data_IF_444229527263
#
_entry.id   IF_444229527263
#
_cell.length_a   1.000
_cell.length_b   1.000
_cell.length_c   1.000
_cell.angle_alpha   90.00
_cell.angle_beta   90.00
_cell.angle_gamma   90.00
#
_symmetry.space_group_name_H-M   'P 1'
#
loop_
_entity.id
_entity.type
_entity.pdbx_description
1 polymer ?
#
# COMPACT_ATOMS: atom_id res chain seq x y z
N UNK A 1 -2.45 23.16 7.46
CA UNK A 1 -3.01 23.01 6.17
C UNK A 1 -1.97 21.73 5.64
N UNK A 2 -2.48 20.98 5.51
CA UNK A 2 -1.68 19.47 5.08
C UNK A 2 -1.49 19.50 3.28
N UNK A 3 -0.19 19.89 3.04
CA UNK A 3 0.02 19.91 1.47
C UNK A 3 0.90 18.52 1.29
N UNK A 4 0.46 18.24 0.10
CA UNK A 4 1.55 16.59 -0.44
C UNK A 4 0.68 15.70 -0.32
N UNK A 5 -0.64 15.27 -0.62
CA UNK A 5 -1.46 13.72 -0.21
C UNK A 5 -1.00 13.17 -1.31
N UNK A 6 -1.10 11.39 -0.89
CA UNK A 6 -1.23 10.95 -1.81
C UNK A 6 -2.35 10.09 -2.16
N UNK A 7 -3.47 10.22 -3.19
CA UNK A 7 -4.64 10.25 -3.01
C UNK A 7 -4.86 8.72 -4.26
N UNK A 8 -5.28 7.26 -3.81
CA UNK A 8 -5.74 6.10 -4.26
C UNK A 8 -7.87 6.33 -4.28
N UNK A 9 -7.96 6.30 -5.45
CA UNK A 9 -9.54 6.09 -5.31
C UNK A 9 -10.02 4.92 -6.53
N UNK A 10 -10.31 4.46 -5.15
CA UNK A 10 -10.53 3.07 -4.83
C UNK A 10 -12.58 2.67 -5.72
N UNK A 11 -12.62 2.07 -6.58
CA UNK A 11 -13.99 1.56 -7.26
C UNK A 11 -14.19 2.61 -8.35
N UNK A 12 -13.35 3.12 -8.74
CA UNK A 12 -13.96 3.96 -9.57
C UNK A 12 -14.48 3.54 -11.00
N UNK A 13 -14.09 2.15 -11.42
CA UNK A 13 -14.78 1.49 -12.77
C UNK A 13 -16.48 1.01 -12.24
N UNK A 14 -16.84 1.21 -13.34
CA UNK A 14 -18.60 0.82 -13.39
C UNK A 14 -18.29 0.01 -12.65
N UNK A 15 -19.58 -0.84 -11.90
CA UNK A 15 -19.88 -1.67 -10.95
C UNK A 15 -18.76 -1.64 -9.55
N UNK A 16 -17.78 -0.75 -9.22
CA UNK A 16 -17.16 -0.43 -8.11
C UNK A 16 -16.23 -1.69 -7.65
N UNK A 17 -15.84 -1.81 -6.45
CA UNK A 17 -14.39 -2.06 -6.65
C UNK A 17 -14.86 -3.73 -6.76
N UNK A 18 -16.29 -4.39 -5.89
CA UNK A 18 -16.38 -5.80 -6.34
C UNK A 18 -17.64 -6.09 -6.92
N UNK A 19 -17.89 -5.54 -7.99
CA UNK A 19 -18.61 -5.91 -8.91
C UNK A 19 -18.33 -5.28 -10.35
N UNK A 20 -17.58 -4.96 -10.57
CA UNK A 20 -16.72 -4.53 -12.13
C UNK A 20 -16.42 -5.81 -12.55
N UNK A 21 -17.22 -6.22 -13.60
CA UNK A 21 -17.03 -7.47 -14.34
C UNK A 21 -15.08 -7.18 -15.45
N UNK A 22 -14.82 -7.89 -15.00
CA UNK A 22 -13.14 -7.98 -15.31
C UNK A 22 -13.17 -7.66 -16.60
N UNK A 23 -12.20 -6.44 -16.90
CA UNK A 23 -11.48 -5.81 -18.35
C UNK A 23 -12.62 -5.10 -18.71
N UNK A 24 -13.31 -4.05 -17.66
CA UNK A 24 -14.11 -2.95 -17.45
C UNK A 24 -13.15 -1.86 -17.75
N UNK A 25 -13.52 -0.70 -18.18
CA UNK A 25 -12.54 0.12 -18.89
C UNK A 25 -13.13 1.59 -19.01
N UNK A 26 -14.44 1.41 -18.49
CA UNK A 26 -15.56 2.50 -18.38
C UNK A 26 -15.65 3.17 -16.84
N UNK A 27 -15.59 4.97 -16.63
CA UNK A 27 -15.97 4.77 -15.00
C UNK A 27 -16.99 4.57 -14.82
N UNK A 28 -17.73 4.31 -13.37
CA UNK A 28 -18.67 4.20 -12.87
C UNK A 28 -19.72 6.01 -13.17
N UNK A 29 -20.51 6.27 -13.94
CA UNK A 29 -21.44 7.11 -13.92
C UNK A 29 -21.67 7.97 -13.01
N UNK A 30 -22.39 7.29 -11.78
CA UNK A 30 -22.30 7.92 -10.82
C UNK A 30 -21.77 8.84 -9.85
N UNK A 31 -20.55 8.66 -10.22
CA UNK A 31 -19.46 9.22 -9.62
C UNK A 31 -18.48 9.86 -10.10
N UNK A 32 -18.95 10.54 -11.73
CA UNK A 32 -18.76 11.52 -12.21
C UNK A 32 -18.37 10.82 -13.91
N UNK A 33 -17.49 12.23 -14.47
CA UNK A 33 -17.07 11.87 -16.09
C UNK A 33 -15.46 11.52 -15.66
N UNK A 34 -14.82 11.52 -16.77
CA UNK A 34 -13.17 11.20 -17.24
C UNK A 34 -12.89 13.25 -16.51
N UNK A 35 -13.28 13.68 -17.31
CA UNK A 35 -12.92 15.30 -16.93
C UNK A 35 -13.27 15.59 -15.13
N UNK A 36 -14.16 14.85 -14.68
CA UNK A 36 -14.20 15.25 -13.51
C UNK A 36 -12.99 14.70 -12.40
N UNK A 37 -12.53 13.49 -12.94
CA UNK A 37 -11.43 13.03 -12.13
C UNK A 37 -10.42 13.42 -12.61
N UNK A 38 -10.14 14.11 -13.99
CA UNK A 38 -9.24 14.88 -14.46
C UNK A 38 -9.16 16.43 -13.32
N UNK A 39 -10.08 16.78 -13.39
CA UNK A 39 -9.87 18.10 -12.43
C UNK A 39 -9.41 17.63 -10.85
N UNK A 40 -10.11 16.20 -10.54
CA UNK A 40 -9.61 15.98 -9.47
C UNK A 40 -8.05 15.51 -8.93
N UNK A 41 -7.55 14.98 -10.27
CA UNK A 41 -6.13 14.86 -10.30
C UNK A 41 -5.52 16.18 -10.20
N UNK A 42 -5.69 17.49 -11.27
CA UNK A 42 -4.97 18.17 -10.81
C UNK A 42 -4.91 18.98 -9.70
N UNK A 43 -6.30 19.42 -8.80
CA UNK A 43 -6.22 20.09 -7.60
C UNK A 43 -5.12 19.41 -6.89
N UNK A 44 -5.14 17.78 -6.92
CA UNK A 44 -4.38 16.79 -6.03
C UNK A 44 -2.61 17.16 -6.47
N UNK A 45 -2.43 17.02 -7.14
CA UNK A 45 -1.24 17.68 -8.57
C UNK A 45 -0.70 19.35 -7.74
N UNK A 46 -1.68 20.11 -8.03
CA UNK A 46 -1.61 21.57 -7.65
C UNK A 46 -1.09 21.61 -6.18
N UNK A 47 -1.27 20.96 -5.40
CA UNK A 47 -1.19 20.87 -4.03
C UNK A 47 0.01 20.16 -3.73
N UNK A 48 0.68 19.67 -4.71
CA UNK A 48 2.01 18.90 -4.70
C UNK A 48 1.63 17.28 -4.19
N UNK A 49 0.60 16.69 -4.29
CA UNK A 49 0.46 15.41 -4.04
C UNK A 49 0.15 14.68 -5.36
N UNK A 50 0.12 13.13 -5.23
CA UNK A 50 -0.39 12.36 -6.40
C UNK A 50 -1.38 11.46 -6.07
N UNK A 51 -1.98 11.40 -7.86
CA UNK A 51 -3.10 10.82 -7.88
C UNK A 51 -3.39 9.68 -8.89
N UNK A 52 -4.00 8.10 -8.23
CA UNK A 52 -4.44 7.17 -8.61
C UNK A 52 -5.44 6.52 -8.85
N UNK A 53 -5.99 5.70 -9.78
CA UNK A 53 -7.02 4.77 -10.05
C UNK A 53 -6.84 3.66 -9.42
N UNK A 54 -7.26 3.01 -8.62
CA UNK A 54 -6.99 1.59 -7.93
C UNK A 54 -7.51 0.62 -9.28
N UNK A 55 -6.80 -0.35 -8.95
CA UNK A 55 -7.18 -1.69 -9.70
C UNK A 55 -6.87 -3.04 -9.53
N UNK A 56 -7.32 -4.07 -9.10
CA UNK A 56 -6.81 -5.19 -8.67
C UNK A 56 -7.02 -6.13 -9.98
N UNK A 57 -5.71 -6.51 -11.22
CA UNK A 57 -6.15 -6.85 -12.16
C UNK A 57 -6.03 -8.40 -11.95
N UNK A 58 -5.59 -8.90 -10.79
CA UNK A 58 -4.72 -10.45 -10.60
C UNK A 58 -5.91 -11.17 -9.86
N UNK A 59 -6.78 -10.66 -9.21
CA UNK A 59 -7.82 -11.53 -8.83
C UNK A 59 -9.19 -11.28 -8.61
N UNK A 60 -10.23 -12.13 -8.94
CA UNK A 60 -11.50 -11.81 -9.10
C UNK A 60 -12.50 -12.59 -8.84
N UNK A 61 -13.69 -12.32 -8.32
CA UNK A 61 -14.70 -13.36 -7.59
C UNK A 61 -15.63 -13.68 -8.95
N UNK A 62 -16.51 -14.90 -8.63
CA UNK A 62 -17.30 -15.72 -9.81
C UNK A 62 -18.11 -14.78 -10.04
N UNK A 63 -18.61 -13.17 -9.61
CA UNK A 63 -19.51 -12.65 -10.33
C UNK A 63 -18.95 -11.33 -11.14
N UNK A 64 -18.06 -11.49 -11.14
CA UNK A 64 -17.12 -10.66 -11.89
C UNK A 64 -16.47 -11.42 -13.45
N UNK A 65 -16.14 -12.68 -13.58
CA UNK A 65 -15.64 -13.91 -14.39
C UNK A 65 -16.65 -14.93 -14.68
N UNK A 66 -16.20 -15.63 -16.12
CA UNK A 66 -16.03 -16.96 -15.73
C UNK A 66 -14.92 -17.46 -15.80
N UNK A 67 -14.88 -18.57 -14.50
CA UNK A 67 -13.25 -19.04 -14.83
C UNK A 67 -13.43 -19.61 -16.00
N UNK A 68 -13.78 -20.16 -16.34
CA UNK A 68 -13.22 -21.67 -17.34
C UNK A 68 -13.02 -20.55 -18.87
N UNK A 69 -12.69 -19.27 -18.40
CA UNK A 69 -11.99 -18.51 -19.43
C UNK A 69 -10.85 -17.43 -19.26
N UNK A 70 -11.20 -17.51 -18.18
CA UNK A 70 -9.97 -16.26 -17.59
C UNK A 70 -9.40 -16.74 -16.22
N UNK A 71 -9.70 -17.62 -15.52
CA UNK A 71 -8.56 -18.33 -14.13
C UNK A 71 -7.51 -19.08 -14.63
N UNK A 72 -6.56 -19.01 -13.72
CA UNK A 72 -5.39 -19.89 -14.45
C UNK A 72 -5.47 -21.15 -13.09
N UNK A 73 -4.55 -22.24 -14.18
CA UNK A 73 -5.12 -23.34 -13.39
C UNK A 73 -3.72 -24.34 -12.93
N UNK A 74 -3.92 -25.00 -11.94
CA UNK A 74 -3.19 -25.37 -11.49
C UNK A 74 -2.64 -27.00 -12.67
N UNK A 75 -1.79 -27.71 -12.05
CA UNK A 75 -0.99 -28.46 -12.62
C UNK A 75 -2.02 -29.83 -12.74
N UNK A 76 -2.99 -30.04 -11.59
CA UNK A 76 -3.80 -30.93 -11.71
C UNK A 76 -5.10 -30.23 -12.80
N UNK A 77 -5.33 -29.44 -13.15
CA UNK A 77 -5.98 -28.72 -14.42
C UNK A 77 -7.29 -28.04 -13.15
N UNK A 78 -7.11 -27.78 -11.89
CA UNK A 78 -7.99 -27.48 -10.93
C UNK A 78 -8.14 -25.90 -11.23
N UNK A 79 -8.89 -25.06 -11.28
CA UNK A 79 -8.55 -23.57 -11.19
C UNK A 79 -7.82 -23.05 -9.85
N UNK A 80 -6.75 -22.39 -10.10
CA UNK A 80 -6.32 -21.33 -9.01
C UNK A 80 -6.98 -20.77 -8.22
N UNK A 81 -7.20 -20.59 -7.20
CA UNK A 81 -8.49 -19.79 -6.37
C UNK A 81 -7.46 -19.41 -4.94
N UNK A 82 -7.94 -18.51 -4.08
CA UNK A 82 -7.83 -18.19 -2.78
C UNK A 82 -8.96 -18.04 -2.64
N UNK A 83 -8.94 -18.97 -1.32
CA UNK A 83 -10.00 -18.86 -0.45
C UNK A 83 -9.70 -18.39 0.92
N UNK A 84 -10.89 -17.74 1.62
CA UNK A 84 -10.79 -17.06 2.76
C UNK A 84 -11.24 -17.98 4.00
N UNK A 85 -10.52 -18.07 4.84
CA UNK A 85 -10.90 -18.86 6.67
C UNK A 85 -12.53 -18.77 6.88
N UNK A 86 -12.71 -17.37 6.98
CA UNK A 86 -14.30 -17.18 7.02
C UNK A 86 -15.35 -17.36 5.55
N UNK A 87 -16.09 -18.60 5.77
CA UNK A 87 -16.63 -18.84 4.79
C UNK A 87 -18.19 -17.98 4.53
N UNK A 88 -18.70 -17.69 5.34
CA UNK A 88 -19.91 -16.73 5.87
C UNK A 88 -20.29 -15.73 4.77
N UNK A 89 -18.49 -14.98 4.01
CA UNK A 89 -18.23 -13.82 3.65
C UNK A 89 -19.19 -13.83 2.13
N UNK A 90 -19.82 -12.69 1.23
CA UNK A 90 -20.50 -13.14 0.36
C UNK A 90 -19.42 -13.68 -0.82
N UNK A 91 -18.48 -13.27 -0.79
CA UNK A 91 -17.34 -13.89 -1.85
C UNK A 91 -16.03 -14.33 -1.24
N UNK A 92 -16.03 -15.95 -0.52
CA UNK A 92 -15.06 -16.29 0.20
C UNK A 92 -14.14 -16.90 -0.69
N UNK A 93 -14.35 -16.84 -1.93
CA UNK A 93 -13.51 -17.17 -3.00
C UNK A 93 -12.87 -16.30 -4.33
N UNK A 94 -11.77 -16.21 -4.43
CA UNK A 94 -11.05 -15.65 -5.61
C UNK A 94 -10.36 -16.22 -6.76
N UNK A 95 -10.44 -16.46 -7.62
CA UNK A 95 -9.73 -16.62 -8.78
C UNK A 95 -8.63 -16.18 -8.62
N UNK A 96 -7.47 -16.63 -9.28
CA UNK A 96 -5.75 -15.93 -10.06
C UNK A 96 -6.27 -15.99 -11.39
N UNK A 97 -6.11 -14.80 -12.09
CA UNK A 97 -6.50 -14.68 -13.23
C UNK A 97 -5.22 -15.12 -14.52
N UNK A 98 -5.14 -15.45 -15.80
CA UNK A 98 -4.05 -15.86 -16.60
C UNK A 98 -3.61 -14.56 -16.45
N UNK A 99 -2.30 -14.66 -16.20
CA UNK A 99 -1.44 -13.71 -16.25
C UNK A 99 -0.93 -12.75 -17.56
N UNK A 100 -1.58 -13.35 -18.96
CA UNK A 100 -1.56 -12.47 -19.95
C UNK A 100 -2.69 -11.74 -19.62
N UNK A 101 -3.87 -12.15 -19.69
CA UNK A 101 -5.25 -10.86 -19.23
C UNK A 101 -5.08 -10.06 -17.94
N UNK A 102 -4.42 -10.08 -17.14
CA UNK A 102 -3.54 -9.78 -16.25
C UNK A 102 -2.81 -8.63 -16.97
N UNK A 103 -1.72 -8.33 -18.19
CA UNK A 103 -1.36 -7.60 -18.61
C UNK A 103 -1.99 -6.99 -19.51
N UNK A 104 -2.85 -7.26 -20.17
CA UNK A 104 -3.71 -7.16 -21.15
C UNK A 104 -5.01 -5.94 -20.68
N UNK A 105 -5.42 -6.53 -19.35
CA UNK A 105 -6.66 -5.41 -18.70
C UNK A 105 -5.67 -4.22 -18.16
N UNK A 106 -4.68 -4.32 -17.30
CA UNK A 106 -3.79 -3.20 -17.25
C UNK A 106 -3.44 -2.41 -18.09
N UNK A 107 -2.83 -3.17 -18.97
CA UNK A 107 -2.84 -1.78 -20.45
C UNK A 107 -3.88 -1.14 -21.04
N UNK A 108 -4.63 -2.00 -21.06
CA UNK A 108 -5.93 -1.22 -21.88
C UNK A 108 -6.33 -0.08 -20.72
N UNK A 109 -7.10 -0.14 -19.87
CA UNK A 109 -7.04 0.45 -18.58
C UNK A 109 -6.53 1.87 -18.73
N UNK A 110 -5.02 1.42 -18.18
CA UNK A 110 -3.86 2.80 -18.04
C UNK A 110 -3.88 3.52 -19.06
N UNK A 111 -3.96 3.03 -20.84
CA UNK A 111 -3.89 3.70 -22.11
C UNK A 111 -5.01 4.46 -22.39
N UNK A 112 -6.08 3.90 -21.81
CA UNK A 112 -7.24 4.16 -21.91
C UNK A 112 -7.79 5.88 -21.76
N UNK A 113 -7.87 5.21 -20.15
CA UNK A 113 -8.11 6.37 -19.05
C UNK A 113 -7.13 7.29 -18.61
N UNK A 114 -6.04 7.43 -18.94
CA UNK A 114 -4.82 7.76 -18.65
C UNK A 114 -4.41 8.30 -17.87
N UNK A 115 -4.31 7.60 -16.35
CA UNK A 115 -4.26 7.94 -15.00
C UNK A 115 -3.40 6.50 -14.70
N UNK A 116 -2.23 7.48 -13.58
CA UNK A 116 -1.58 6.20 -13.08
C UNK A 116 -2.54 5.18 -12.28
N UNK A 117 -1.57 4.08 -12.11
CA UNK A 117 -2.53 3.06 -11.17
C UNK A 117 -2.11 2.99 -9.79
N UNK A 118 -2.80 2.44 -8.71
CA UNK A 118 -2.44 1.47 -7.47
C UNK A 118 -2.93 0.29 -8.09
N UNK A 119 -1.90 -0.51 -8.35
CA UNK A 119 -2.21 -1.70 -8.50
C UNK A 119 -1.84 -3.02 -7.74
N UNK A 120 -3.32 -3.37 -7.08
CA UNK A 120 -2.89 -4.68 -6.17
C UNK A 120 -3.00 -6.13 -6.67
N UNK A 121 -1.86 -6.90 -5.83
CA UNK A 121 -1.92 -7.67 -5.79
C UNK A 121 -0.72 -8.17 -6.95
N UNK A 122 -0.22 -7.31 -7.91
CA UNK A 122 1.08 -7.58 -8.51
C UNK A 122 2.21 -8.00 -8.24
N UNK A 123 2.18 -6.80 -7.62
CA UNK A 123 3.58 -6.82 -6.80
C UNK A 123 3.48 -8.11 -5.92
N UNK A 124 3.03 -8.48 -5.43
CA UNK A 124 3.11 -9.96 -4.07
C UNK A 124 2.40 -10.64 -5.09
N UNK A 125 1.97 -10.81 -5.94
CA UNK A 125 1.39 -12.81 -6.35
C UNK A 125 1.78 -13.11 -7.40
N UNK A 126 2.72 -13.70 -7.51
CA UNK A 126 3.46 -14.69 -8.69
C UNK A 126 3.33 -16.75 -8.93
N UNK A 127 2.80 -16.19 -9.51
CA UNK A 127 2.14 -18.03 -10.00
C UNK A 127 2.06 -18.45 -11.39
N UNK A 128 1.93 -19.34 -11.72
CA UNK A 128 1.79 -20.35 -12.65
C UNK A 128 0.22 -20.41 -13.52
N UNK A 129 0.20 -20.73 -14.88
CA UNK A 129 -0.68 -20.84 -15.55
C UNK A 129 -0.17 -22.25 -15.99
N UNK A 130 -1.01 -23.15 -15.89
CA UNK A 130 -1.17 -24.93 -16.39
C UNK A 130 -2.01 -25.07 -17.64
N UNK A 131 -3.12 -23.42 -18.21
CA UNK A 131 -3.73 -24.06 -19.35
C UNK A 131 -3.32 -24.58 -20.57
N UNK A 132 -4.40 -25.51 -20.82
CA UNK A 132 -3.92 -26.34 -21.93
C UNK A 132 -3.00 -24.86 -23.43
N UNK A 133 -3.81 -24.32 -24.02
CA UNK A 133 -3.25 -23.47 -24.68
C UNK A 133 -2.52 -22.09 -24.25
N UNK A 134 -2.14 -22.02 -23.33
CA UNK A 134 -1.62 -20.88 -22.81
C UNK A 134 -0.71 -21.41 -21.01
N UNK A 135 0.27 -22.12 -21.23
CA UNK A 135 1.17 -22.40 -20.11
C UNK A 135 2.49 -21.50 -19.97
N UNK A 136 2.41 -20.76 -18.41
CA UNK A 136 3.19 -20.30 -18.02
C UNK A 136 4.12 -20.59 -16.61
N UNK A 137 5.28 -20.76 -16.69
CA UNK A 137 5.86 -20.98 -15.89
C UNK A 137 6.09 -19.31 -14.49
N UNK A 138 6.36 -19.73 -13.54
CA UNK A 138 5.98 -18.44 -12.87
C UNK A 138 7.29 -17.80 -13.07
N UNK A 139 8.49 -18.09 -13.67
CA UNK A 139 9.48 -17.22 -14.56
C UNK A 139 8.78 -16.21 -15.41
N UNK A 140 8.18 -17.18 -16.24
CA UNK A 140 7.15 -16.56 -17.57
C UNK A 140 6.69 -14.92 -17.20
N UNK A 141 5.76 -15.89 -16.25
CA UNK A 141 4.75 -14.32 -15.20
C UNK A 141 5.20 -13.57 -14.57
N UNK A 142 7.21 -13.74 -14.29
CA UNK A 142 7.53 -12.60 -13.84
C UNK A 142 8.05 -10.88 -14.95
N UNK A 143 8.14 -12.08 -15.83
CA UNK A 143 8.61 -11.20 -17.22
C UNK A 143 7.53 -10.63 -17.90
N UNK A 144 6.47 -11.28 -18.07
CA UNK A 144 4.83 -10.80 -18.42
C UNK A 144 4.65 -9.27 -17.23
N UNK A 145 5.22 -9.30 -15.81
CA UNK A 145 4.89 -8.42 -15.09
C UNK A 145 5.77 -6.99 -14.88
N UNK A 146 6.95 -7.88 -14.96
CA UNK A 146 8.52 -6.82 -15.47
C UNK A 146 8.20 -6.01 -16.19
N UNK A 147 7.45 -6.69 -17.64
CA UNK A 147 7.66 -5.84 -18.66
C UNK A 147 6.15 -4.77 -18.85
N UNK A 148 5.13 -5.41 -18.19
CA UNK A 148 3.96 -4.96 -18.00
C UNK A 148 4.12 -3.23 -17.21
N UNK A 149 4.70 -3.50 -15.65
CA UNK A 149 5.45 -2.60 -15.59
C UNK A 149 6.56 -0.97 -15.87
N UNK A 150 7.02 -1.47 -17.42
CA UNK A 150 7.17 -0.39 -18.10
C UNK A 150 6.50 -0.18 -18.74
N UNK A 151 5.15 -0.34 -18.75
CA UNK A 151 4.40 0.40 -19.73
C UNK A 151 3.21 0.96 -19.39
N UNK A 152 3.03 0.59 -17.59
CA UNK A 152 2.40 1.52 -16.59
C UNK A 152 3.35 2.16 -15.86
N UNK A 153 3.95 3.26 -16.11
CA UNK A 153 5.21 3.28 -15.30
C UNK A 153 4.80 4.37 -14.35
N UNK A 154 5.63 4.55 -13.27
CA UNK A 154 5.01 5.19 -11.86
C UNK A 154 3.49 5.17 -11.04
N UNK A 155 3.08 3.52 -11.39
CA UNK A 155 2.39 2.96 -11.00
C UNK A 155 2.37 2.64 -9.48
N UNK A 156 1.98 2.68 -8.33
CA UNK A 156 1.93 2.48 -6.98
C UNK A 156 1.40 0.95 -7.36
N UNK A 157 2.34 0.08 -6.23
CA UNK A 157 1.75 -1.04 -5.82
C UNK A 157 1.95 -1.45 -4.08
N UNK A 158 0.75 -2.43 -4.18
CA UNK A 158 1.32 -2.72 -2.44
C UNK A 158 1.70 -3.87 -2.51
N UNK A 159 2.76 -3.93 -1.16
CA UNK A 159 3.69 -5.36 -1.18
C UNK A 159 4.45 -5.55 -2.41
N UNK A 160 5.13 -4.67 -2.94
CA UNK A 160 5.94 -5.16 -4.25
C UNK A 160 6.80 -5.92 -3.73
N UNK A 161 7.34 -6.99 -4.74
CA UNK A 161 8.81 -7.63 -4.65
C UNK A 161 9.30 -7.01 -5.59
N UNK A 162 10.69 -7.44 -5.33
CA UNK A 162 11.82 -6.65 -5.89
C UNK A 162 12.09 -6.58 -6.97
N UNK A 163 11.63 -7.15 -8.37
CA UNK A 163 11.11 -7.45 -9.24
C UNK A 163 10.62 -6.34 -9.88
N UNK A 164 9.61 -5.53 -9.14
CA UNK A 164 9.24 -5.02 -9.91
C UNK A 164 9.39 -3.25 -9.30
N UNK A 165 10.47 -3.32 -8.16
CA UNK A 165 10.88 -2.31 -7.46
C UNK A 165 11.14 -0.60 -8.69
N UNK A 166 12.05 -1.31 -9.72
CA UNK A 166 12.62 -0.09 -10.82
C UNK A 166 11.58 0.68 -11.63
N UNK A 167 9.97 0.48 -11.22
CA UNK A 167 8.88 0.84 -12.28
C UNK A 167 7.92 1.16 -11.34
N UNK A 168 8.35 1.50 -9.44
CA UNK A 168 7.09 1.39 -8.93
C UNK A 168 7.42 2.83 -8.26
N UNK A 169 6.67 3.54 -8.78
CA UNK A 169 5.76 4.78 -7.47
C UNK A 169 6.15 5.13 -6.72
N UNK A 170 5.71 4.59 -6.22
CA UNK A 170 4.95 4.45 -4.56
C UNK A 170 5.10 2.48 -4.33
N UNK A 171 4.89 2.07 -2.73
CA UNK A 171 5.29 1.13 -2.21
C UNK A 171 4.04 1.39 -1.06
N UNK A 172 2.84 0.81 -0.85
CA UNK A 172 1.62 0.82 -0.02
C UNK A 172 1.70 -1.02 0.79
N UNK A 173 1.41 0.03 2.09
CA UNK A 173 1.53 -1.23 3.00
C UNK A 173 3.06 -2.03 3.15
N UNK A 174 3.77 -1.49 3.69
CA UNK A 174 5.36 -2.05 3.93
C UNK A 174 5.27 -2.73 5.19
N UNK A 175 5.99 -3.90 5.16
CA UNK A 175 5.46 -4.32 6.72
C UNK A 175 5.94 -3.90 7.81
N UNK A 176 5.44 -3.43 8.80
CA UNK A 176 6.10 -2.57 10.37
C UNK A 176 6.47 -3.64 11.47
N UNK A 177 6.24 -4.86 11.18
CA UNK A 177 6.37 -6.51 11.95
C UNK A 177 6.74 -6.95 11.70
N UNK A 178 7.52 -8.24 12.34
CA UNK A 178 8.05 -9.19 11.96
C UNK A 178 7.02 -10.50 12.29
N UNK A 179 7.09 -11.64 12.02
CA UNK A 179 6.07 -12.90 12.08
C UNK A 179 5.95 -13.43 13.28
N UNK A 180 5.93 -12.31 14.16
CA UNK A 180 6.03 -13.05 15.93
C UNK A 180 6.38 -14.10 16.09
N UNK A 181 7.41 -15.17 15.55
CA UNK A 181 7.58 -16.68 16.24
C UNK A 181 8.71 -16.69 16.91
N UNK A 182 8.21 -17.16 18.02
CA UNK A 182 9.23 -17.86 19.12
C UNK A 182 10.71 -17.31 19.31
N UNK A 183 10.78 -17.62 18.02
CA UNK A 183 12.44 -17.50 17.76
C UNK A 183 12.64 -16.40 16.90
N UNK A 184 12.27 -15.37 16.97
CA UNK A 184 12.77 -14.02 16.75
C UNK A 184 12.91 -13.11 17.80
N UNK A 185 13.62 -12.52 18.07
CA UNK A 185 13.82 -11.25 18.83
C UNK A 185 13.34 -10.16 18.50
N UNK A 186 14.42 -8.99 17.58
CA UNK A 186 13.88 -7.56 16.90
C UNK A 186 13.27 -7.76 15.83
N UNK A 187 12.46 -6.61 15.92
CA UNK A 187 12.02 -6.35 14.22
C UNK A 187 12.88 -4.95 13.68
N UNK A 188 13.66 -5.37 12.69
CA UNK A 188 14.49 -4.46 12.37
C UNK A 188 14.10 -3.86 11.31
N UNK A 189 13.92 -2.66 10.58
CA UNK A 189 13.54 -1.87 9.58
C UNK A 189 14.41 -2.65 8.19
N UNK A 190 14.77 -3.50 8.01
CA UNK A 190 15.55 -3.71 6.50
C UNK A 190 15.19 -3.47 5.26
N UNK A 191 13.99 -3.56 5.12
CA UNK A 191 13.31 -3.18 3.71
C UNK A 191 13.07 -1.36 3.91
N UNK A 192 12.52 -0.63 4.60
CA UNK A 192 12.76 0.41 5.01
C UNK A 192 14.05 1.17 4.85
N UNK A 193 15.45 0.68 5.18
CA UNK A 193 16.66 1.07 5.35
C UNK A 193 17.30 0.60 3.69
N UNK A 194 16.35 -0.50 2.93
CA UNK A 194 17.23 -0.53 1.76
C UNK A 194 16.41 0.47 0.79
N UNK A 195 15.27 1.03 1.13
CA UNK A 195 14.28 1.63 0.05
C UNK A 195 14.32 3.03 0.58
N UNK A 196 14.13 3.77 1.59
CA UNK A 196 14.47 5.56 1.98
C UNK A 196 15.45 6.01 1.01
N UNK A 197 14.77 6.98 0.50
CA UNK A 197 15.34 7.93 -0.51
C UNK A 197 15.50 7.47 -1.83
N UNK A 198 14.59 6.36 -2.35
CA UNK A 198 13.76 5.71 -3.25
C UNK A 198 13.15 5.58 -3.47
N UNK A 199 12.24 5.03 -3.10
CA UNK A 199 10.56 4.73 -3.23
C UNK A 199 9.74 5.09 -1.73
N UNK A 200 9.18 6.07 -2.01
CA UNK A 200 8.00 6.77 -1.27
C UNK A 200 7.41 5.53 -0.45
N UNK A 201 7.32 4.94 0.83
CA UNK A 201 6.81 3.62 1.55
C UNK A 201 5.73 4.47 2.11
N UNK A 202 4.54 3.36 2.37
CA UNK A 202 3.66 3.70 3.26
C UNK A 202 3.16 2.51 4.24
N UNK A 203 2.84 2.51 5.45
CA UNK A 203 2.84 1.52 6.23
C UNK A 203 1.26 1.11 6.28
N UNK A 204 0.79 -0.25 6.69
CA UNK A 204 -0.91 -0.46 6.31
C UNK A 204 -1.70 0.24 6.94
N UNK A 205 -2.72 0.79 6.94
CA UNK A 205 -3.79 1.52 6.61
C UNK A 205 -4.30 1.77 8.81
N UNK A 206 -3.63 2.82 8.62
CA UNK A 206 -3.98 2.76 10.42
C UNK A 206 -5.30 2.85 10.31
N UNK A 207 -6.34 2.74 9.96
CA UNK A 207 -7.83 3.10 10.99
C UNK A 207 -8.27 1.48 10.48
N UNK A 208 -7.23 0.83 10.08
CA UNK A 208 -8.17 -1.32 10.15
C UNK A 208 -7.15 -1.64 10.46
N UNK A 209 -7.58 -1.82 11.91
CA UNK A 209 -6.30 -2.61 13.17
C UNK A 209 -6.28 -1.79 14.46
N UNK A 210 -5.74 -2.65 15.22
CA UNK A 210 -4.86 -1.57 16.48
C UNK A 210 -3.77 -0.97 15.83
N UNK A 211 -4.16 0.50 16.45
CA UNK A 211 -3.50 1.67 16.40
C UNK A 211 -3.24 2.21 17.57
N UNK A 212 -2.14 2.30 18.03
CA UNK A 212 -1.44 3.66 19.00
C UNK A 212 -0.15 4.04 19.17
N UNK A 213 0.03 4.96 20.44
CA UNK A 213 1.73 5.76 20.09
C UNK A 213 2.44 5.22 19.45
N UNK A 214 2.77 3.39 20.20
CA UNK A 214 3.88 2.98 19.43
C UNK A 214 3.81 2.69 18.00
N UNK A 215 2.70 2.61 17.56
CA UNK A 215 2.49 2.43 15.64
C UNK A 215 3.21 3.87 15.14
N UNK A 216 2.54 5.11 15.83
CA UNK A 216 3.43 6.35 15.60
C UNK A 216 4.60 6.87 15.15
N UNK A 217 5.28 6.17 16.98
CA UNK A 217 7.16 6.01 17.17
C UNK A 217 7.52 5.34 15.91
N UNK A 218 6.71 3.94 15.77
CA UNK A 218 7.45 3.21 14.80
C UNK A 218 7.40 3.47 13.46
N UNK A 219 6.25 4.23 12.97
CA UNK A 219 6.64 5.07 11.73
C UNK A 219 7.58 5.87 11.46
N UNK A 220 8.01 6.32 12.58
CA UNK A 220 9.19 7.41 12.33
C UNK A 220 9.99 6.50 12.59
N UNK A 221 10.65 5.48 13.53
CA UNK A 221 11.50 5.20 13.58
C UNK A 221 11.98 4.32 11.97
N UNK A 222 10.46 4.30 11.40
CA UNK A 222 11.04 3.69 9.76
C UNK A 222 11.02 4.13 8.87
N UNK A 223 10.98 5.37 8.98
CA UNK A 223 10.79 6.49 8.15
C UNK A 223 9.54 6.24 6.82
N UNK A 224 8.54 5.39 7.25
CA UNK A 224 6.99 4.96 7.09
C UNK A 224 6.46 6.31 7.07
N UNK A 225 5.75 6.31 5.43
CA UNK A 225 4.89 7.76 5.67
C UNK A 225 2.92 6.71 6.18
N UNK A 226 2.40 7.24 6.87
CA UNK A 226 0.80 7.08 7.95
C UNK A 226 -0.51 6.56 6.49
N UNK A 227 -0.92 5.96 6.39
CA UNK A 227 -1.84 5.81 5.51
C UNK A 227 -3.41 5.22 6.07
N UNK A 228 -4.30 5.87 5.17
CA UNK A 228 -5.91 5.49 5.30
C UNK A 228 -6.68 5.26 4.65
N UNK A 229 -7.25 4.33 4.88
CA UNK A 229 -8.65 3.93 3.93
C UNK A 229 -10.20 4.43 4.18
N UNK A 230 -10.70 5.41 3.15
CA UNK A 230 -11.93 6.20 4.00
C UNK A 230 -13.17 6.29 2.64
N UNK A 231 -14.03 6.03 3.64
CA UNK A 231 -15.64 6.05 3.00
C UNK A 231 -16.31 7.57 3.59
N UNK A 232 -17.35 8.18 2.55
CA UNK A 232 -18.08 8.71 3.15
C UNK A 232 -18.97 8.17 3.41
N UNK A 233 -19.48 6.90 3.29
CA UNK A 233 -20.62 6.27 3.40
C UNK A 233 -20.52 5.78 5.17
N UNK A 234 -21.17 5.62 6.17
CA UNK A 234 -21.51 5.41 7.80
C UNK A 234 -21.19 3.66 7.49
N UNK A 235 -20.53 3.41 8.12
CA UNK A 235 -19.96 1.87 8.58
C UNK A 235 -20.45 1.26 8.30
N UNK A 236 -22.20 1.05 8.81
CA UNK A 236 -23.25 0.53 8.91
C UNK A 236 -23.55 0.14 7.39
N UNK A 237 -23.42 0.79 6.69
CA UNK A 237 -23.58 1.29 4.90
C UNK A 237 -22.65 -0.43 4.44
N UNK A 238 -21.67 -0.23 5.16
CA UNK A 238 -20.49 -1.80 4.53
C UNK A 238 -21.24 -2.73 4.99
N UNK A 239 -21.72 -3.34 5.60
CA UNK A 239 -22.97 -4.58 6.30
C UNK A 239 -23.15 -5.55 5.18
N UNK A 240 -23.58 -6.69 5.28
CA UNK A 240 -23.48 -7.72 4.21
C UNK A 240 -23.32 -6.98 3.22
N UNK A 241 -22.30 -6.45 2.88
CA UNK A 241 -21.03 -6.06 1.30
C UNK A 241 -20.43 -6.92 1.55
N UNK A 242 -19.50 -7.25 -0.02
CA UNK A 242 -18.05 -7.51 -0.01
C UNK A 242 -17.33 -6.77 0.68
N UNK A 243 -17.34 -5.39 1.28
CA UNK A 243 -16.60 -4.70 2.52
C UNK A 243 -16.94 -4.83 4.08
N UNK A 244 -17.21 -6.18 3.89
CA UNK A 244 -18.00 -5.91 5.89
C UNK A 244 -16.81 -6.36 6.31
N UNK A 245 -15.41 -6.57 6.13
CA UNK A 245 -14.31 -6.35 6.72
C UNK A 245 -13.55 -5.06 6.90
N UNK A 246 -14.18 -4.40 6.44
CA UNK A 246 -13.64 -3.11 7.23
C UNK A 246 -14.82 -2.24 7.58
N UNK A 247 -13.98 -1.97 9.16
CA UNK A 247 -15.41 -1.34 10.17
C UNK A 247 -14.78 -0.38 10.41
N UNK A 248 -14.10 0.47 10.12
CA UNK A 248 -13.63 1.50 10.52
C UNK A 248 -13.19 2.69 9.63
N UNK A 249 -14.21 2.98 8.29
CA UNK A 249 -13.83 3.97 7.44
C UNK A 249 -14.03 5.31 7.33
N UNK A 250 -15.47 5.76 8.07
CA UNK A 250 -15.99 7.29 8.00
C UNK A 250 -15.15 8.43 7.94
N UNK A 251 -14.97 9.24 7.21
CA UNK A 251 -14.63 10.20 6.72
C UNK A 251 -14.23 11.09 7.71
N UNK A 252 -15.36 11.60 8.20
CA UNK A 252 -15.82 12.73 9.50
C UNK A 252 -15.48 11.40 10.79
N UNK A 253 -15.11 10.88 11.32
CA UNK A 253 -14.68 10.04 12.35
C UNK A 253 -13.63 10.35 12.13
N UNK A 254 -12.82 9.96 10.99
CA UNK A 254 -11.06 9.66 10.93
C UNK A 254 -10.53 11.23 10.68
N UNK A 255 -10.71 12.46 9.97
CA UNK A 255 -9.83 13.32 9.52
C UNK A 255 -9.31 14.09 10.75
N UNK A 256 -9.80 14.31 11.92
CA UNK A 256 -8.90 15.03 13.29
C UNK A 256 -7.74 13.75 13.16
N UNK A 257 -8.16 12.78 13.92
CA UNK A 257 -6.82 11.31 13.60
C UNK A 257 -6.36 11.51 13.11
N UNK A 258 -6.75 11.68 11.92
CA UNK A 258 -5.36 11.47 10.25
C UNK A 258 -4.77 12.62 10.56
N UNK A 259 -5.15 13.37 10.42
CA UNK A 259 -4.29 15.05 10.78
C UNK A 259 -3.31 14.86 11.72
N UNK A 260 -3.56 14.58 12.85
CA UNK A 260 -2.36 14.89 14.35
C UNK A 260 -1.84 12.98 13.55
N UNK A 261 -2.10 12.45 13.30
CA UNK A 261 -1.22 11.24 12.90
C UNK A 261 -0.29 11.85 12.29
N UNK A 262 -0.47 12.34 11.24
CA UNK A 262 0.22 12.71 10.06
C UNK A 262 0.91 14.18 10.43
N UNK A 263 0.70 14.56 11.58
CA UNK A 263 1.38 15.94 11.68
C UNK A 263 2.62 15.49 13.00
N UNK A 264 2.30 14.58 13.93
CA UNK A 264 3.17 14.00 14.61
C UNK A 264 4.56 13.51 13.99
N UNK A 265 4.04 12.38 12.53
CA UNK A 265 4.98 12.00 11.65
C UNK A 265 5.98 12.73 10.67
N UNK A 266 5.13 13.62 10.56
CA UNK A 266 5.39 14.71 9.78
C UNK A 266 6.66 15.72 9.99
N UNK A 267 6.39 15.93 11.66
CA UNK A 267 7.20 16.92 12.17
C UNK A 267 8.57 15.98 12.70
N UNK A 268 8.61 15.23 12.55
CA UNK A 268 9.68 14.01 12.58
C UNK A 268 10.74 13.53 10.99
N UNK A 269 9.85 13.56 9.97
CA UNK A 269 10.03 12.80 9.07
C UNK A 269 10.08 14.10 7.66
N UNK A 270 9.78 15.35 7.88
CA UNK A 270 9.99 16.34 6.67
C UNK A 270 11.55 16.45 7.03
N UNK A 271 12.21 16.31 7.38
CA UNK A 271 13.81 16.62 8.06
C UNK A 271 14.51 15.16 7.40
N UNK A 272 13.92 14.26 6.42
CA UNK A 272 14.72 13.54 6.35
C UNK A 272 14.33 12.39 4.81
N UNK A 273 13.87 13.76 3.83
CA UNK A 273 12.69 13.16 2.63
C UNK A 273 14.17 13.40 1.69
N UNK A 274 14.14 12.42 0.48
CA UNK A 274 14.97 11.91 -0.08
C UNK A 274 16.07 11.04 0.44
N UNK A 275 16.48 10.85 1.81
CA UNK A 275 17.30 10.82 2.38
C UNK A 275 17.79 9.39 2.73
N UNK A 276 18.53 8.62 2.81
CA UNK A 276 18.65 7.25 3.22
C UNK A 276 19.12 6.74 4.61
N UNK A 277 18.54 5.99 4.66
CA UNK A 277 18.90 5.60 6.56
C UNK A 277 20.54 5.32 6.53
N UNK A 278 21.45 5.59 7.51
CA UNK A 278 22.81 5.00 7.21
C UNK A 278 23.21 4.06 8.58
N UNK A 279 22.48 4.40 9.78
CA UNK A 279 22.53 3.68 10.86
C UNK A 279 20.71 3.23 11.73
N UNK A 280 20.64 2.33 11.95
CA UNK A 280 19.42 2.15 12.93
C UNK A 280 20.24 1.27 14.08
N UNK A 281 20.05 1.28 15.36
CA UNK A 281 20.72 1.47 16.78
C UNK A 281 19.84 1.29 17.77
N UNK A 282 19.66 0.17 17.95
CA UNK A 282 18.74 0.13 19.85
C UNK A 282 19.94 0.54 20.34
N UNK A 283 19.79 1.76 21.11
CA UNK A 283 21.18 2.55 22.40
C UNK A 283 20.62 1.37 23.58
N UNK A 284 19.41 1.50 24.15
CA UNK A 284 19.02 0.53 25.40
C UNK A 284 17.59 0.13 24.85
N UNK A 285 17.17 -1.30 25.19
CA UNK A 285 15.74 -1.34 25.17
C UNK A 285 14.67 -0.50 25.19
N UNK A 286 13.87 -0.29 24.57
CA UNK A 286 13.36 0.86 24.08
C UNK A 286 13.81 2.39 23.85
N UNK A 287 15.01 2.26 23.16
CA UNK A 287 15.66 3.70 22.88
C UNK A 287 16.37 3.21 21.69
N UNK A 288 16.12 3.72 20.37
CA UNK A 288 16.38 3.65 19.36
C UNK A 288 16.59 4.99 18.23
N UNK A 289 18.23 4.95 18.02
CA UNK A 289 18.87 5.98 17.23
C UNK A 289 18.46 5.91 15.71
N UNK A 290 18.39 6.40 14.65
CA UNK A 290 18.19 6.43 13.84
C UNK A 290 18.80 7.78 13.02
N UNK A 291 19.98 7.25 11.97
CA UNK A 291 20.96 8.29 11.33
C UNK A 291 20.28 8.20 9.72
N UNK A 292 20.68 9.55 9.02
CA UNK A 292 20.29 9.64 7.74
C UNK A 292 21.35 10.38 6.97
N UNK A 293 21.60 10.06 5.72
CA UNK A 293 22.59 10.47 5.07
C UNK A 293 22.90 12.20 4.86
N UNK A 294 22.07 13.05 5.38
CA UNK A 294 22.20 14.27 5.24
C UNK A 294 22.24 14.52 6.70
N UNK A 295 22.85 13.68 7.91
CA UNK A 295 23.05 13.95 8.78
C UNK A 295 21.98 14.18 9.70
N UNK A 296 20.93 13.93 9.77
CA UNK A 296 19.46 14.11 10.17
C UNK A 296 19.93 12.81 11.22
N UNK A 297 19.64 13.30 12.98
CA UNK A 297 19.90 12.12 13.49
C UNK A 297 17.96 12.05 14.13
N UNK A 298 17.20 10.92 14.65
CA UNK A 298 16.50 10.81 14.81
C UNK A 298 16.37 9.94 16.18
N UNK A 299 15.84 10.28 17.54
CA UNK A 299 15.97 9.21 18.62
C UNK A 299 14.59 9.10 19.24
N UNK A 300 14.89 7.83 19.33
CA UNK A 300 12.78 7.62 19.63
C UNK A 300 13.26 6.50 21.07
N UNK A 301 12.07 7.15 22.22
CA UNK A 301 11.92 6.55 23.19
C UNK A 301 10.18 6.27 23.27
N UNK A 302 10.15 4.34 23.61
CA UNK A 302 9.01 3.98 23.33
C UNK A 302 9.07 3.57 25.09
N UNK A 303 9.93 3.69 25.90
CA UNK A 303 9.08 3.57 27.41
C UNK A 303 8.52 4.58 28.26
N UNK A 304 8.39 4.73 29.26
CA UNK A 304 7.38 5.35 29.69
C UNK A 304 7.83 6.06 30.47
N UNK A 305 9.31 6.47 30.70
CA UNK A 305 9.85 7.22 31.47
C UNK A 305 10.86 7.90 30.47
N UNK A 306 11.13 9.37 31.07
CA UNK A 306 12.32 9.99 29.95
C UNK A 306 13.92 9.50 29.76
N UNK A 307 14.28 9.72 28.84
CA UNK A 307 15.48 8.79 28.45
C UNK A 307 16.90 9.73 28.55
N UNK A 308 18.25 10.19 28.88
CA UNK A 308 19.21 10.71 28.19
C UNK A 308 20.59 9.83 27.74
N UNK A 309 20.44 10.05 26.96
CA UNK A 309 21.50 9.63 25.74
C UNK A 309 22.94 10.65 25.70
N UNK A 310 24.27 10.08 24.96
CA UNK A 310 25.47 10.66 24.28
C UNK A 310 24.69 11.29 23.35
N UNK A 311 23.39 11.09 22.28
CA UNK A 311 23.02 11.85 21.38
C UNK A 311 21.76 12.82 22.01
N UNK A 312 21.39 12.93 23.14
CA UNK A 312 20.74 13.91 23.66
C UNK A 312 19.09 13.19 24.61
N UNK A 313 18.46 14.38 24.99
CA UNK A 313 17.28 13.72 25.79
C UNK A 313 15.98 13.55 25.39
N UNK A 314 15.03 12.65 25.40
CA UNK A 314 13.89 12.29 24.94
C UNK A 314 13.11 11.84 25.62
N UNK A 315 12.05 12.97 25.78
CA UNK A 315 10.62 12.24 26.74
C UNK A 315 10.03 10.68 26.21
N UNK A 316 9.37 10.80 27.91
CA UNK A 316 8.67 9.38 27.56
C UNK A 316 7.92 9.24 26.25
N UNK A 317 7.56 7.72 25.41
CA UNK A 317 6.75 7.95 24.49
C UNK A 317 6.71 8.73 23.56
N UNK A 318 8.01 8.96 22.80
CA UNK A 318 8.16 10.72 22.30
C UNK A 318 9.50 10.10 20.97
N UNK A 319 9.76 10.99 20.42
CA UNK A 319 11.09 11.70 19.69
C UNK A 319 11.75 12.70 20.24
N UNK A 320 12.92 12.76 19.37
CA UNK A 320 13.77 13.98 19.48
C UNK A 320 14.19 14.22 17.89
N UNK A 321 14.16 15.12 17.09
CA UNK A 321 15.03 15.10 16.05
C UNK A 321 16.08 16.57 15.93
N UNK A 322 17.85 15.73 16.14
CA UNK A 322 18.58 16.17 15.63
C UNK A 322 19.36 16.73 14.00
N UNK A 323 18.61 18.14 14.06
CA UNK A 323 19.32 18.22 12.29
C UNK A 323 21.14 18.56 12.36
N UNK A 324 21.89 17.97 11.24
CA UNK A 324 22.67 18.70 10.94
C UNK A 324 23.12 19.91 10.94
N UNK A 325 24.48 20.14 11.78
CA UNK A 325 24.71 21.29 11.52
C UNK A 325 25.53 22.02 10.85
N UNK A 326 25.33 21.72 9.53
CA UNK A 326 26.34 22.97 8.14
C UNK A 326 25.46 24.16 8.58
#
# INVERSE_FOLDING_TARGET
KTDNFTIVYAGALKGGMNGAGYGTLKLEKKLGTLKDFTNLQNSVVEAGGRFYLNLNPVTANDSQINPSNKAATTLGKAFEKIVRDNPNVLFAEKYLIRPTLVADYTSRLYKKLGFNLSIDELGSKLYSDNTRNGKLTRTQTRKIYEKLSGVVENSAYFTPNSYLWKNTGEYFGISMVNSQYVYETDTVPFLQMVLKGSIDYYAPYANIGFYNEDCILKMIEYGAYPSFMLTNADNYALHDTPLEDYFSLEYTSWKSVAADIYSKINSALKHTEGQSITEHKVLKEGIVLVKYSGGTEILINYTPNDAVTEHGEVAAKSFTVKESTE
#
